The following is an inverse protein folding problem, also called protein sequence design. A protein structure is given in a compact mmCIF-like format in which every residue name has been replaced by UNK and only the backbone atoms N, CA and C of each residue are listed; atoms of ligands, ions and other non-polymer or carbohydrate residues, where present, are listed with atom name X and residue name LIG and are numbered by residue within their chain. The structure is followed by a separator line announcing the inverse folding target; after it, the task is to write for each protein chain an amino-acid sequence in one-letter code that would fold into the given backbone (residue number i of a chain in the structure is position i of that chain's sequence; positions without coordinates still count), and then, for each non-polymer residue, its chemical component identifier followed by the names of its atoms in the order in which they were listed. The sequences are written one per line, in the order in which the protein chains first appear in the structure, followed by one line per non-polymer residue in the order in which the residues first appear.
data_IF_459203230687
#
_entry.id   IF_459203230687
#
_cell.length_a   1.000
_cell.length_b   1.000
_cell.length_c   1.000
_cell.angle_alpha   90.00
_cell.angle_beta   90.00
_cell.angle_gamma   90.00
#
_symmetry.space_group_name_H-M   'P 1'
#
loop_
_entity.id
_entity.type
_entity.pdbx_description
1 polymer ?
#
# COMPACT_ATOMS: atom_id res chain seq x y z
N UNK A 1 -6.12 -24.85 -5.15
CA UNK A 1 -7.92 -25.26 -4.35
C UNK A 1 -8.63 -24.80 -5.18
N UNK A 2 -9.55 -25.70 -5.02
CA UNK A 2 -10.87 -25.30 -6.18
C UNK A 2 -11.69 -24.22 -6.96
N UNK A 3 -11.87 -23.80 -7.74
CA UNK A 3 -12.38 -22.37 -8.33
C UNK A 3 -14.18 -22.28 -8.06
N UNK A 4 -13.97 -21.15 -7.70
CA UNK A 4 -15.41 -21.01 -7.63
C UNK A 4 -16.05 -20.00 -8.49
N UNK A 5 -17.36 -20.32 -9.58
CA UNK A 5 -18.18 -19.26 -9.93
C UNK A 5 -19.35 -19.23 -9.68
N UNK A 6 -19.82 -18.21 -10.40
CA UNK A 6 -21.35 -17.51 -10.66
C UNK A 6 -21.89 -16.63 -9.71
N UNK A 7 -23.19 -16.52 -9.66
CA UNK A 7 -23.31 -14.75 -9.37
C UNK A 7 -23.73 -14.67 -7.38
N UNK A 8 -23.68 -16.27 -7.07
CA UNK A 8 -23.64 -15.94 -5.47
C UNK A 8 -22.59 -15.66 -4.53
N UNK A 9 -23.00 -15.16 -3.21
CA UNK A 9 -22.40 -14.41 -2.55
C UNK A 9 -21.50 -15.08 -1.66
N UNK A 10 -20.70 -15.01 -0.98
CA UNK A 10 -19.36 -15.80 -0.26
C UNK A 10 -19.77 -15.45 1.32
N UNK A 11 -19.73 -15.87 2.34
CA UNK A 11 -20.14 -15.36 3.39
C UNK A 11 -18.88 -16.62 4.56
N UNK A 12 -18.09 -15.75 5.01
CA UNK A 12 -17.19 -16.64 6.09
C UNK A 12 -17.66 -16.24 7.24
N UNK A 13 -18.18 -16.97 8.19
CA UNK A 13 -19.12 -17.19 9.94
C UNK A 13 -18.07 -18.10 10.40
N UNK A 14 -17.72 -17.78 11.71
CA UNK A 14 -16.93 -18.88 12.74
C UNK A 14 -15.93 -18.36 13.05
N UNK A 15 -15.30 -18.49 13.91
CA UNK A 15 -14.12 -17.63 14.77
C UNK A 15 -13.00 -18.35 14.27
N UNK A 16 -12.64 -19.62 13.19
CA UNK A 16 -11.51 -20.49 12.80
C UNK A 16 -10.99 -19.49 11.52
N UNK A 17 -9.99 -20.01 11.25
CA UNK A 17 -9.19 -19.47 9.85
C UNK A 17 -10.04 -19.94 8.76
N UNK A 18 -10.29 -19.62 7.94
CA UNK A 18 -10.51 -20.05 6.17
C UNK A 18 -9.32 -19.38 5.50
N UNK A 19 -8.54 -20.60 4.43
CA UNK A 19 -8.05 -19.98 3.51
C UNK A 19 -8.50 -19.93 1.94
N UNK A 20 -8.41 -19.51 1.45
CA UNK A 20 -8.54 -19.19 -0.04
C UNK A 20 -7.43 -19.03 -0.98
N UNK A 21 -6.93 -20.20 -1.77
CA UNK A 21 -5.67 -20.38 -2.21
C UNK A 21 -5.79 -20.13 -3.81
N UNK A 22 -7.29 -19.76 -4.86
CA UNK A 22 -7.60 -19.96 -6.01
C UNK A 22 -7.36 -18.71 -7.02
N UNK A 23 -6.74 -18.09 -7.65
CA UNK A 23 -6.36 -16.73 -8.18
C UNK A 23 -7.40 -16.76 -9.70
N UNK A 24 -8.20 -18.01 -9.86
CA UNK A 24 -9.12 -18.25 -10.79
C UNK A 24 -10.91 -18.34 -10.42
N UNK A 25 -10.88 -17.67 -9.11
CA UNK A 25 -12.58 -17.46 -8.93
C UNK A 25 -12.77 -16.03 -9.61
N UNK A 26 -14.43 -16.76 -9.88
CA UNK A 26 -14.97 -15.13 -10.51
C UNK A 26 -16.53 -15.36 -10.12
N UNK A 27 -16.82 -16.53 -9.10
CA UNK A 27 -18.18 -15.72 -8.21
C UNK A 27 -18.39 -14.29 -8.30
N UNK A 28 -19.69 -13.16 -8.66
CA UNK A 28 -19.61 -12.00 -8.57
C UNK A 28 -20.87 -11.65 -7.48
N UNK A 29 -21.01 -12.23 -6.69
CA UNK A 29 -22.22 -12.23 -5.73
C UNK A 29 -21.51 -11.18 -4.35
N UNK A 30 -20.23 -10.90 -4.21
CA UNK A 30 -18.78 -10.74 -3.09
C UNK A 30 -18.52 -11.73 -2.18
N UNK A 31 -17.94 -11.16 -1.37
CA UNK A 31 -17.63 -12.01 -0.38
C UNK A 31 -18.30 -10.85 1.02
N UNK A 32 -18.14 -11.50 2.27
CA UNK A 32 -18.34 -11.11 3.78
C UNK A 32 -17.59 -11.89 4.40
N UNK A 33 -16.68 -11.25 5.05
CA UNK A 33 -16.20 -12.24 6.42
C UNK A 33 -16.78 -11.10 7.50
N UNK A 34 -17.47 -12.26 8.06
CA UNK A 34 -18.24 -11.84 9.51
C UNK A 34 -17.37 -12.08 10.71
N UNK A 35 -16.62 -13.35 10.93
CA UNK A 35 -15.90 -13.58 11.84
C UNK A 35 -14.97 -14.50 11.52
N UNK A 36 -13.96 -14.69 12.51
CA UNK A 36 -12.56 -14.77 12.49
C UNK A 36 -11.53 -14.73 11.53
N UNK A 37 -10.65 -15.32 10.73
CA UNK A 37 -9.84 -14.99 10.07
C UNK A 37 -10.17 -15.89 8.72
N UNK A 38 -10.11 -14.55 7.31
CA UNK A 38 -9.92 -15.04 6.27
C UNK A 38 -8.77 -14.95 5.49
N UNK A 39 -7.55 -15.52 4.94
CA UNK A 39 -6.72 -15.76 4.64
C UNK A 39 -6.64 -15.81 2.93
N UNK A 40 -6.10 -14.76 2.28
CA UNK A 40 -6.47 -14.83 1.06
C UNK A 40 -4.83 -15.38 0.73
N UNK A 41 -4.24 -16.42 0.07
CA UNK A 41 -2.92 -17.32 -0.23
C UNK A 41 -3.19 -16.96 -1.59
N UNK A 42 -3.10 -15.86 -2.39
CA UNK A 42 -3.24 -15.65 -3.71
C UNK A 42 -3.53 -14.07 -4.28
N UNK A 43 -2.69 -13.50 -4.91
CA UNK A 43 -3.32 -12.40 -5.53
C UNK A 43 -4.42 -11.93 -6.73
N UNK A 44 -5.59 -10.83 -6.52
CA UNK A 44 -6.63 -11.28 -7.74
C UNK A 44 -5.85 -10.62 -8.86
N UNK A 45 -6.96 -10.78 -9.71
CA UNK A 45 -5.75 -10.12 -11.19
C UNK A 45 -7.31 -9.04 -11.72
N UNK A 46 -6.57 -8.02 -12.04
CA UNK A 46 -7.49 -7.05 -12.74
C UNK A 46 -6.69 -5.56 -12.23
N UNK A 47 -7.52 -4.50 -12.18
CA UNK A 47 -6.83 -3.36 -11.75
C UNK A 47 -7.40 -3.06 -10.36
N UNK A 48 -7.07 -2.12 -9.56
CA UNK A 48 -7.61 -1.63 -7.88
C UNK A 48 -9.07 -1.39 -8.04
N UNK A 49 -10.18 -1.74 -7.42
CA UNK A 49 -11.40 -1.52 -7.55
C UNK A 49 -12.24 -2.47 -8.72
N UNK A 50 -11.33 -3.26 -9.38
CA UNK A 50 -12.04 -4.08 -10.24
C UNK A 50 -11.44 -5.19 -10.57
N UNK A 51 -11.52 -6.42 -9.81
CA UNK A 51 -10.74 -7.45 -10.03
C UNK A 51 -11.80 -7.74 -11.06
N UNK A 52 -11.22 -9.09 -11.80
CA UNK A 52 -11.48 -10.07 -12.74
C UNK A 52 -11.68 -11.16 -12.78
N UNK A 53 -10.64 -11.56 -11.73
CA UNK A 53 -10.69 -13.15 -10.78
C UNK A 53 -10.10 -13.32 -9.59
N UNK A 54 -10.22 -13.71 -8.57
CA UNK A 54 -9.05 -13.93 -7.77
C UNK A 54 -9.97 -14.74 -6.70
N UNK A 55 -9.31 -15.06 -4.91
CA UNK A 55 -9.39 -16.01 -3.91
C UNK A 55 -10.76 -15.41 -3.73
N UNK A 56 -11.34 -14.10 -3.65
CA UNK A 56 -12.44 -13.81 -3.35
C UNK A 56 -13.98 -13.48 -4.36
N UNK A 57 -13.04 -14.08 -5.83
CA UNK A 57 -14.01 -13.82 -6.91
C UNK A 57 -14.10 -12.32 -7.63
N UNK A 58 -14.82 -11.68 -8.65
CA UNK A 58 -14.88 -10.10 -8.76
C UNK A 58 -15.71 -9.64 -8.13
N UNK A 59 -16.67 -9.92 -6.90
CA UNK A 59 -17.43 -9.14 -6.35
C UNK A 59 -16.99 -8.35 -5.29
N UNK A 60 -17.45 -7.53 -4.35
CA UNK A 60 -16.96 -6.49 -3.20
C UNK A 60 -16.75 -7.13 -2.52
N UNK A 61 -15.88 -6.80 -1.74
CA UNK A 61 -15.20 -7.17 -0.23
C UNK A 61 -15.71 -6.35 0.60
N UNK A 62 -16.55 -7.14 1.84
CA UNK A 62 -16.95 -6.74 3.17
C UNK A 62 -16.23 -7.01 4.18
N UNK A 63 -15.20 -6.77 5.25
CA UNK A 63 -14.32 -7.16 6.00
C UNK A 63 -14.92 -6.85 7.10
N UNK A 64 -15.59 -7.28 8.07
CA UNK A 64 -15.93 -6.97 9.76
C UNK A 64 -15.17 -7.80 11.21
N UNK A 65 -14.27 -8.61 10.59
CA UNK A 65 -13.33 -9.19 11.16
C UNK A 65 -11.85 -9.60 10.45
N UNK A 66 -11.29 -10.24 10.77
CA UNK A 66 -9.81 -10.32 10.31
C UNK A 66 -9.33 -10.92 9.47
N UNK A 67 -8.85 -9.89 8.19
CA UNK A 67 -8.58 -10.22 6.61
C UNK A 67 -7.12 -10.28 6.38
N UNK A 68 -6.66 -11.14 6.37
CA UNK A 68 -5.18 -11.69 6.49
C UNK A 68 -5.08 -11.98 4.81
N UNK A 69 -4.49 -10.98 4.68
CA UNK A 69 -3.90 -10.64 3.01
C UNK A 69 -2.34 -11.87 2.34
N UNK A 70 -1.65 -12.06 3.38
CA UNK A 70 -0.56 -13.09 3.52
C UNK A 70 0.37 -12.33 2.03
N UNK A 71 0.41 -10.87 2.15
CA UNK A 71 1.63 -10.74 1.46
C UNK A 71 1.04 -9.96 -0.06
N UNK A 72 -0.49 -10.72 -0.48
CA UNK A 72 -0.94 -10.19 -1.59
C UNK A 72 -1.52 -9.04 -1.82
N UNK A 73 -1.98 -8.41 -3.13
CA UNK A 73 -2.36 -7.64 -3.33
C UNK A 73 -4.19 -7.83 -3.80
N UNK A 74 -4.98 -7.35 -3.26
CA UNK A 74 -6.46 -7.71 -3.43
C UNK A 74 -6.86 -6.34 -4.39
N UNK A 75 -7.80 -6.36 -5.54
CA UNK A 75 -8.11 -5.93 -6.43
C UNK A 75 -9.85 -5.51 -6.10
N UNK A 76 -10.37 -5.93 -5.73
CA UNK A 76 -11.66 -6.02 -5.30
C UNK A 76 -11.95 -4.52 -4.58
N UNK A 77 -12.89 -3.98 -5.04
CA UNK A 77 -13.74 -3.34 -3.90
C UNK A 77 -14.28 -3.41 -2.79
N UNK A 78 -12.89 -2.78 -1.24
CA UNK A 78 -13.53 -3.50 -0.31
C UNK A 78 -14.25 -2.12 0.98
N UNK A 79 -14.84 -2.72 1.60
CA UNK A 79 -15.41 -2.47 2.59
C UNK A 79 -14.95 -2.44 3.97
N UNK A 80 -13.95 -2.17 4.86
CA UNK A 80 -13.37 -2.78 5.63
C UNK A 80 -13.64 -1.84 6.92
N UNK A 81 -14.53 -2.97 8.05
CA UNK A 81 -14.94 -2.63 8.91
C UNK A 81 -14.38 -3.05 10.45
N UNK A 82 -13.02 -4.08 10.02
CA UNK A 82 -12.10 -4.83 11.21
C UNK A 82 -10.71 -4.57 10.70
N UNK A 83 -10.03 -5.44 10.70
CA UNK A 83 -8.57 -5.26 10.75
C UNK A 83 -8.10 -6.24 9.24
N UNK A 84 -7.25 -5.41 8.53
CA UNK A 84 -6.50 -5.76 7.20
C UNK A 84 -4.69 -6.23 7.95
N UNK A 85 -4.16 -7.94 8.12
CA UNK A 85 -3.10 -8.04 8.25
C UNK A 85 -2.00 -8.10 7.05
N UNK A 86 -0.48 -8.29 7.36
CA UNK A 86 -0.12 -8.69 6.32
C UNK A 86 -0.11 -8.15 4.91
N UNK A 87 0.00 -6.99 5.30
CA UNK A 87 -0.36 -6.06 3.61
C UNK A 87 1.17 -6.24 2.57
N UNK A 88 0.93 -6.19 1.31
CA UNK A 88 1.98 -6.00 0.82
C UNK A 88 2.86 -4.39 0.58
N UNK A 89 4.36 -4.61 1.24
CA UNK A 89 4.61 -3.47 1.29
C UNK A 89 4.94 -2.50 -0.76
N UNK A 90 4.22 -1.02 -0.55
CA UNK A 90 4.01 -0.58 -2.01
C UNK A 90 5.56 -0.28 -2.29
N UNK A 91 5.64 -0.43 -3.37
CA UNK A 91 6.45 -0.26 -4.64
C UNK A 91 6.91 1.39 -3.82
N UNK A 92 8.52 1.73 -3.95
CA UNK A 92 8.88 3.51 -3.32
C UNK A 92 9.83 3.76 -4.35
N UNK A 93 10.10 4.61 -4.67
CA UNK A 93 11.46 5.22 -5.37
C UNK A 93 11.86 6.70 -5.76
N UNK A 94 12.40 7.51 -5.30
CA UNK A 94 13.10 8.39 -5.60
C UNK A 94 13.88 8.32 -6.99
N UNK A 95 13.71 9.52 -7.40
CA UNK A 95 14.24 9.65 -9.19
C UNK A 95 15.65 9.65 -9.11
N UNK A 96 16.37 10.08 -7.77
CA UNK A 96 17.88 9.65 -7.90
C UNK A 96 18.26 9.87 -6.02
N UNK A 97 19.04 8.59 -6.05
CA UNK A 97 19.46 7.85 -4.76
C UNK A 97 20.39 9.30 -3.92
N UNK A 98 20.95 10.43 -4.59
CA UNK A 98 21.77 10.92 -4.02
C UNK A 98 21.50 12.66 -5.02
N UNK A 99 21.93 13.68 -4.45
CA UNK A 99 21.54 15.04 -4.97
C UNK A 99 22.36 15.99 -4.75
N UNK A 100 23.26 16.33 -5.77
CA UNK A 100 24.35 17.68 -5.20
C UNK A 100 23.59 18.73 -5.39
N UNK A 101 23.46 19.85 -4.58
CA UNK A 101 22.78 21.28 -4.45
C UNK A 101 23.72 22.38 -3.94
N UNK A 102 23.12 23.58 -4.81
CA UNK A 102 24.36 24.41 -4.07
C UNK A 102 23.25 25.49 -2.75
N UNK A 103 23.63 26.32 -1.89
CA UNK A 103 23.06 27.15 -1.23
C UNK A 103 22.54 28.00 -1.99
N UNK A 104 20.97 28.56 -1.57
CA UNK A 104 19.64 28.92 -2.59
C UNK A 104 18.94 28.60 -3.32
N UNK A 105 19.58 27.13 -3.59
CA UNK A 105 18.85 26.56 -4.73
C UNK A 105 17.32 26.30 -3.93
N UNK A 106 16.06 26.07 -4.76
CA UNK A 106 15.17 25.29 -4.46
C UNK A 106 15.28 24.22 -5.26
N UNK A 107 15.16 22.28 -4.70
CA UNK A 107 14.91 21.61 -5.79
C UNK A 107 13.80 20.58 -5.13
N UNK A 108 13.31 19.81 -5.58
CA UNK A 108 12.66 19.06 -5.88
C UNK A 108 13.33 17.15 -6.70
N UNK A 109 13.38 16.34 -5.90
CA UNK A 109 13.57 14.88 -6.06
C UNK A 109 12.65 14.39 -6.38
N UNK A 110 11.76 13.80 -8.03
CA UNK A 110 10.53 13.40 -7.16
C UNK A 110 10.65 11.76 -7.12
N UNK A 111 9.32 11.32 -6.49
CA UNK A 111 9.16 10.58 -5.67
C UNK A 111 7.98 9.50 -5.77
N UNK A 112 8.34 8.25 -6.68
CA UNK A 112 6.98 7.68 -6.99
C UNK A 112 6.88 6.31 -6.27
N UNK A 113 5.28 6.29 -6.21
CA UNK A 113 5.11 4.76 -5.98
C UNK A 113 3.69 4.51 -6.39
N UNK A 114 3.52 3.48 -5.70
CA UNK A 114 2.13 2.45 -6.36
C UNK A 114 1.21 2.27 -4.96
N UNK A 115 1.26 3.12 -3.90
CA UNK A 115 0.47 3.59 -2.66
C UNK A 115 -0.03 4.64 -2.86
N UNK A 116 -1.41 5.15 -2.38
CA UNK A 116 -2.40 5.77 -2.40
C UNK A 116 -2.30 6.72 -0.91
N UNK A 117 -1.12 6.10 -0.11
CA UNK A 117 -1.01 7.03 1.77
C UNK A 117 -0.51 7.61 1.66
N UNK A 118 -0.77 8.72 2.66
CA UNK A 118 -0.24 9.98 2.45
C UNK A 118 1.49 9.84 2.45
N UNK A 119 1.72 10.90 1.83
CA UNK A 119 3.50 10.83 2.34
C UNK A 119 3.49 12.14 3.32
N UNK A 120 4.66 11.96 3.77
CA UNK A 120 5.28 13.06 4.72
C UNK A 120 6.71 13.13 4.39
N UNK A 121 7.29 13.92 4.20
CA UNK A 121 8.70 14.27 3.96
C UNK A 121 9.51 14.71 5.43
N UNK A 122 10.80 14.37 5.22
CA UNK A 122 11.60 15.14 6.20
C UNK A 122 12.69 15.03 6.07
N UNK A 123 13.66 15.86 6.82
CA UNK A 123 15.14 16.31 6.69
C UNK A 123 15.64 15.64 7.67
N UNK A 124 16.76 15.32 7.77
CA UNK A 124 17.78 14.57 8.77
C UNK A 124 18.43 16.17 9.61
N UNK A 125 18.89 17.18 8.90
CA UNK A 125 19.57 18.21 9.34
C UNK A 125 18.96 19.60 8.80
N UNK A 126 18.17 20.09 9.31
CA UNK A 126 17.10 21.29 9.28
C UNK A 126 18.02 22.29 9.14
N UNK A 127 19.55 22.20 9.09
CA UNK A 127 20.28 23.13 9.30
C UNK A 127 21.35 23.24 8.33
N UNK A 128 20.99 22.33 7.40
CA UNK A 128 21.72 22.19 5.85
C UNK A 128 20.36 22.19 5.01
N UNK A 129 19.61 21.67 5.27
CA UNK A 129 18.36 21.78 4.69
C UNK A 129 17.06 21.50 5.05
N UNK A 130 16.08 22.05 4.84
CA UNK A 130 14.85 22.10 4.93
C UNK A 130 13.73 21.58 3.94
N UNK A 131 12.57 21.12 3.90
CA UNK A 131 12.09 20.07 2.94
C UNK A 131 10.22 20.27 3.35
N UNK A 132 9.52 20.62 2.33
CA UNK A 132 8.14 21.00 2.44
C UNK A 132 7.50 19.63 2.64
N UNK A 133 7.01 18.92 4.36
CA UNK A 133 6.30 17.80 4.53
C UNK A 133 5.49 17.70 3.55
N UNK A 134 4.57 18.12 2.82
CA UNK A 134 3.35 17.83 1.47
C UNK A 134 4.17 17.45 0.64
N UNK A 135 4.98 18.09 -0.20
CA UNK A 135 5.30 18.35 -1.64
C UNK A 135 6.91 18.33 -1.87
N UNK A 136 7.19 17.50 -0.81
CA UNK A 136 9.19 17.59 -0.80
C UNK A 136 10.17 18.36 -1.89
N UNK A 137 9.38 19.36 -1.80
CA UNK A 137 10.53 20.61 -2.12
C UNK A 137 11.06 20.98 -1.07
N UNK A 138 12.72 21.41 -1.77
CA UNK A 138 13.49 21.49 -0.44
C UNK A 138 14.25 22.57 -0.75
N UNK A 139 14.83 23.69 0.49
CA UNK A 139 15.12 24.34 0.38
C UNK A 139 16.55 24.31 0.99
N UNK A 140 17.92 25.06 0.71
CA UNK A 140 18.71 24.26 0.84
C UNK A 140 19.34 25.70 1.97
N UNK A 141 19.49 25.82 3.07
CA UNK A 141 19.94 26.79 4.18
C UNK A 141 21.62 26.47 4.07
N UNK A 142 22.34 25.61 4.06
CA UNK A 142 24.10 25.89 4.40
C UNK A 142 24.97 24.65 3.89
N UNK A 143 25.66 24.46 3.63
CA UNK A 143 26.93 23.95 3.31
C UNK A 143 26.63 22.53 4.68
N UNK A 144 26.41 21.38 3.89
CA UNK A 144 26.68 20.46 4.89
C UNK A 144 25.87 18.71 4.19
N UNK A 145 25.90 18.08 4.88
CA UNK A 145 25.25 16.98 4.19
C UNK A 145 24.05 16.28 5.37
N UNK A 146 22.87 16.04 4.81
CA UNK A 146 21.70 15.59 4.97
C UNK A 146 20.98 14.35 4.54
N UNK A 147 19.80 13.35 5.23
CA UNK A 147 19.05 12.44 4.55
C UNK A 147 17.79 13.18 4.69
N UNK A 148 17.57 13.05 2.92
CA UNK A 148 16.07 13.40 3.20
C UNK A 148 15.01 12.17 2.88
N UNK A 149 14.07 12.08 3.64
CA UNK A 149 13.32 10.81 3.59
C UNK A 149 11.76 11.09 3.41
N UNK A 150 10.82 10.44 3.01
CA UNK A 150 9.27 10.09 2.81
C UNK A 150 9.12 8.64 4.15
N UNK A 151 8.25 9.18 4.59
CA UNK A 151 7.23 8.21 5.06
C UNK A 151 6.26 7.88 4.97
N UNK A 152 5.66 6.54 4.18
CA UNK A 152 3.97 6.76 3.43
C UNK A 152 3.10 6.35 4.73
N UNK A 153 2.05 6.56 4.87
CA UNK A 153 1.24 5.65 5.44
C UNK A 153 0.39 4.47 5.32
N UNK A 154 0.24 3.71 6.30
CA UNK A 154 -0.20 2.38 5.92
C UNK A 154 -1.88 2.47 4.83
N UNK A 155 -2.45 2.06 3.95
CA UNK A 155 -3.54 1.76 3.99
C UNK A 155 -4.51 0.74 3.61
N UNK A 156 -5.49 0.77 3.27
CA UNK A 156 -6.19 -0.25 2.94
C UNK A 156 -5.53 -1.77 2.13
N UNK A 157 -4.91 -1.16 1.51
CA UNK A 157 -4.01 -1.98 0.27
C UNK A 157 -2.26 -2.36 0.36
N UNK A 158 -1.67 -1.78 1.43
CA UNK A 158 -0.32 -1.76 1.62
C UNK A 158 0.23 -1.07 2.87
N UNK A 159 1.00 -1.78 3.61
CA UNK A 159 1.54 -1.74 4.38
C UNK A 159 1.93 -0.18 4.13
N UNK A 160 2.67 0.50 5.62
CA UNK A 160 3.40 1.54 5.85
C UNK A 160 5.35 1.14 4.94
N UNK A 161 5.21 2.08 4.31
CA UNK A 161 6.81 2.03 4.20
C UNK A 161 7.80 3.49 4.10
N UNK A 162 8.74 3.37 3.42
CA UNK A 162 9.58 4.65 4.09
C UNK A 162 10.60 4.29 2.90
N UNK A 163 11.34 5.73 1.91
CA UNK A 163 12.37 5.80 1.40
C UNK A 163 13.48 7.04 1.64
N UNK A 164 14.43 7.33 1.07
CA UNK A 164 15.29 8.30 1.35
C UNK A 164 16.43 8.16 0.12
N UNK A 165 17.07 9.85 0.08
CA UNK A 165 18.28 10.02 -0.50
C UNK A 165 18.97 11.01 0.04
N UNK A 166 20.29 10.99 -0.42
CA UNK A 166 21.41 11.71 0.22
C UNK A 166 21.22 13.20 -0.49
N UNK A 167 21.07 13.95 0.42
CA UNK A 167 21.41 15.50 -0.32
C UNK A 167 22.88 16.29 0.29
N UNK A 168 23.39 16.27 -0.85
CA UNK A 168 25.07 17.46 -0.46
C UNK A 168 25.04 18.46 -0.55
N UNK A 169 25.31 19.11 -0.10
CA UNK A 169 25.26 20.61 -0.16
C UNK A 169 26.81 21.53 -0.02
#
# INVERSE_FOLDING_TARGET
GGIIAGSGSFTKIGAGTLVLTSQLSTYSGGTINNAGTLRLAATSVGSLGSATSGPIGTGSLTNNAILDVDGNLIHNTKTNNGTIVNKPAPSTSFASSSVTAIYGDTITNAFTTDSNGTKTFSSSNISSATINSSNGSVIIVAVGNTTMSVNLAETNEYASANDNYTLTT
#
